data_IF_138627817823
#
_entry.id   IF_138627817823
#
_cell.length_a   1.000
_cell.length_b   1.000
_cell.length_c   1.000
_cell.angle_alpha   90.00
_cell.angle_beta   90.00
_cell.angle_gamma   90.00
#
_symmetry.space_group_name_H-M   'P 1'
#
loop_
_entity.id
_entity.type
_entity.pdbx_description
1 polymer ?
#
# COMPACT_ATOMS: atom_id res chain seq x y z
N UNK A 1 -3.87 -6.65 3.97
CA UNK A 1 -2.16 -6.95 3.69
C UNK A 1 -2.02 -7.79 2.43
N UNK A 2 -0.89 -7.42 1.72
CA UNK A 2 -0.68 -8.08 0.06
C UNK A 2 0.04 -9.26 0.32
N UNK A 3 1.21 -9.43 1.30
CA UNK A 3 1.85 -10.74 1.45
C UNK A 3 2.41 -10.34 2.68
N UNK A 4 2.72 -11.56 2.71
CA UNK A 4 3.78 -11.92 4.63
C UNK A 4 4.47 -10.62 4.23
N UNK A 5 5.29 -9.79 5.38
CA UNK A 5 5.81 -8.95 5.66
C UNK A 5 5.48 -7.61 4.39
N UNK A 6 4.78 -7.81 3.49
CA UNK A 6 3.92 -6.29 2.11
C UNK A 6 2.96 -5.80 2.85
N UNK A 7 3.05 -4.60 2.67
CA UNK A 7 1.81 -4.20 3.50
C UNK A 7 1.63 -2.62 2.27
N UNK A 8 0.15 -2.38 1.96
CA UNK A 8 -0.15 -1.57 1.19
C UNK A 8 -1.02 -0.45 1.46
N UNK A 9 -0.48 0.99 1.24
CA UNK A 9 -1.60 1.99 2.20
C UNK A 9 -2.04 2.47 0.61
N UNK A 10 -3.50 2.95 0.40
CA UNK A 10 -3.80 4.20 -0.20
C UNK A 10 -4.04 5.68 0.01
N UNK A 11 -3.45 6.10 -0.76
CA UNK A 11 -3.13 7.69 -0.26
C UNK A 11 -3.64 8.68 -1.03
N UNK A 12 -4.84 9.73 -1.34
CA UNK A 12 -5.61 10.11 -1.90
C UNK A 12 -4.71 11.33 -2.93
N UNK A 13 -3.65 11.79 -3.00
CA UNK A 13 -2.74 12.50 -3.15
C UNK A 13 -1.15 12.68 -2.58
N UNK A 14 -0.44 13.07 -3.43
CA UNK A 14 1.51 13.14 -3.20
C UNK A 14 1.70 13.46 -1.20
N UNK A 15 1.16 14.94 -1.35
CA UNK A 15 1.16 15.14 0.14
C UNK A 15 0.80 14.41 1.20
N UNK A 16 -0.28 13.81 1.07
CA UNK A 16 -0.62 13.14 2.05
C UNK A 16 0.47 11.33 2.30
N UNK A 17 1.32 11.50 1.03
CA UNK A 17 1.68 10.29 0.99
C UNK A 17 3.46 10.49 1.65
N UNK A 18 3.78 11.84 1.62
CA UNK A 18 4.99 12.31 2.19
C UNK A 18 4.38 12.93 3.20
N UNK A 19 3.72 13.44 4.14
CA UNK A 19 3.05 13.80 5.92
C UNK A 19 3.36 12.08 6.62
N UNK A 20 2.62 11.13 6.05
CA UNK A 20 2.49 9.70 6.47
C UNK A 20 3.95 9.50 6.26
N UNK A 21 4.62 9.40 5.27
CA UNK A 21 6.51 8.93 4.99
C UNK A 21 6.52 9.59 6.41
N UNK A 22 6.86 10.34 7.05
CA UNK A 22 7.33 11.67 8.05
C UNK A 22 7.12 11.69 8.75
N UNK A 23 5.73 10.68 9.50
CA UNK A 23 5.64 10.13 10.51
C UNK A 23 5.95 8.74 11.03
N UNK A 24 5.82 8.04 9.54
CA UNK A 24 6.64 6.61 9.63
C UNK A 24 7.70 6.26 10.31
N UNK A 25 8.92 7.62 9.61
CA UNK A 25 10.22 7.95 9.90
C UNK A 25 10.25 7.97 11.26
N UNK A 26 9.84 8.52 11.93
CA UNK A 26 9.97 8.87 13.42
C UNK A 26 9.65 7.82 14.11
N UNK A 27 8.59 6.93 14.00
CA UNK A 27 8.67 5.37 14.56
C UNK A 27 9.14 4.54 13.83
N UNK A 28 10.29 4.52 12.92
CA UNK A 28 10.94 3.37 12.81
C UNK A 28 11.44 2.57 14.21
N UNK A 29 11.26 1.26 13.70
CA UNK A 29 12.37 0.06 14.62
C UNK A 29 13.75 0.65 14.46
N UNK A 30 14.50 0.43 15.53
CA UNK A 30 16.32 0.19 15.45
C UNK A 30 16.98 -0.69 15.20
N UNK A 31 16.35 -1.79 14.51
CA UNK A 31 16.54 -2.98 14.02
C UNK A 31 15.59 -3.48 12.82
N UNK A 32 16.29 -3.78 11.40
CA UNK A 32 15.68 -4.54 10.65
C UNK A 32 15.86 -3.91 9.42
N UNK A 33 15.27 -3.96 8.08
CA UNK A 33 15.21 -3.37 6.88
C UNK A 33 13.72 -3.09 6.01
N UNK A 34 13.50 -1.74 6.33
CA UNK A 34 12.11 -1.09 5.87
C UNK A 34 12.60 -0.46 4.69
N UNK A 35 11.53 -0.82 3.48
CA UNK A 35 11.88 0.04 2.33
C UNK A 35 10.16 0.67 2.08
N UNK A 36 9.97 1.75 1.06
CA UNK A 36 8.68 2.53 1.08
C UNK A 36 9.03 2.77 -0.39
N UNK A 37 7.97 1.86 -1.49
CA UNK A 37 8.07 2.65 -2.61
C UNK A 37 6.96 2.77 -3.04
N UNK A 38 5.94 4.04 -4.27
CA UNK A 38 5.24 5.07 -4.07
C UNK A 38 5.07 4.34 -5.71
N UNK A 39 3.47 4.06 -5.80
CA UNK A 39 3.01 3.41 -6.86
C UNK A 39 1.54 4.14 -7.19
N UNK A 40 1.76 4.24 -8.49
CA UNK A 40 -0.33 4.82 -8.69
C UNK A 40 -0.83 3.76 -8.76
N UNK A 41 -1.88 4.13 -8.40
CA UNK A 41 -3.11 3.51 -8.90
C UNK A 41 -2.83 2.40 -9.99
N UNK A 42 -3.55 3.20 -11.46
CA UNK A 42 -3.40 2.39 -12.50
C UNK A 42 -1.87 1.28 -12.50
N UNK A 43 -1.01 1.57 -12.14
CA UNK A 43 0.78 0.78 -11.78
C UNK A 43 0.29 -0.52 -10.79
N UNK A 44 -0.29 -0.07 -9.58
CA UNK A 44 -0.96 -1.29 -9.01
C UNK A 44 -1.59 -2.22 -9.37
N UNK A 45 -2.77 -1.52 -10.22
CA UNK A 45 -3.83 -2.04 -10.96
C UNK A 45 -3.72 -3.10 -11.87
N UNK A 46 -2.02 -2.83 -12.62
CA UNK A 46 -1.66 -3.23 -14.08
C UNK A 46 -0.52 -4.49 -13.28
N UNK A 47 -0.27 -4.23 -11.87
CA UNK A 47 0.62 -6.31 -11.31
C UNK A 47 -0.22 -6.96 -11.24
N UNK A 48 0.73 -7.74 -12.13
CA UNK A 48 0.94 -8.65 -12.82
C UNK A 48 0.77 -10.58 -11.50
N UNK A 49 -0.01 -11.00 -11.56
CA UNK A 49 0.52 -12.14 -10.53
C UNK A 49 0.54 -13.60 -10.89
N UNK A 50 1.81 -13.73 -10.57
CA UNK A 50 2.55 -14.98 -11.55
C UNK A 50 1.98 -16.19 -10.61
N UNK A 51 2.00 -16.10 -9.67
CA UNK A 51 1.39 -17.55 -8.69
C UNK A 51 0.68 -16.98 -7.57
N UNK A 52 -0.24 -18.25 -6.84
CA UNK A 52 -0.67 -17.87 -5.58
C UNK A 52 -2.42 -16.76 -5.42
N UNK A 53 -2.49 -16.25 -6.97
CA UNK A 53 -3.48 -15.76 -7.02
C UNK A 53 -4.16 -14.63 -6.35
N UNK A 54 -5.21 -13.36 -6.49
CA UNK A 54 -5.20 -12.52 -5.38
C UNK A 54 -6.21 -12.69 -4.60
N UNK A 55 -5.49 -11.83 -3.65
CA UNK A 55 -5.93 -12.59 -2.18
C UNK A 55 -7.55 -11.72 -2.10
N UNK A 56 -8.58 -12.57 -1.01
CA UNK A 56 -10.00 -12.03 -1.05
C UNK A 56 -10.01 -10.97 -0.48
N UNK A 57 -9.01 -10.05 0.21
CA UNK A 57 -8.60 -8.29 0.53
C UNK A 57 -8.75 -8.14 -0.91
N UNK A 58 -8.10 -8.39 -1.92
CA UNK A 58 -7.57 -7.32 -2.78
C UNK A 58 -8.83 -7.46 -4.06
N UNK A 59 -9.74 -8.82 -4.03
CA UNK A 59 -10.95 -8.95 -4.33
C UNK A 59 -11.87 -8.08 -4.06
N UNK A 60 -12.20 -7.68 -3.01
CA UNK A 60 -13.20 -6.75 -2.26
C UNK A 60 -13.11 -5.82 -2.41
N UNK A 61 -12.20 -4.93 -2.44
CA UNK A 61 -11.16 -3.42 -2.66
C UNK A 61 -11.92 -3.19 -4.17
N UNK A 62 -11.48 -3.95 -5.30
CA UNK A 62 -12.00 -3.44 -6.25
C UNK A 62 -12.95 -2.65 -6.69
N UNK A 63 -14.12 -2.83 -5.40
CA UNK A 63 -15.46 -2.70 -6.15
C UNK A 63 -16.00 -1.05 -4.88
N UNK A 64 -15.18 -0.30 -4.41
CA UNK A 64 -15.92 0.50 -3.38
C UNK A 64 -14.87 1.82 -3.75
N UNK A 65 -15.45 2.98 -4.56
CA UNK A 65 -15.35 3.99 -4.28
C UNK A 65 -14.76 4.44 -3.16
N UNK A 66 -13.55 5.14 -2.67
CA UNK A 66 -13.28 5.63 -1.31
C UNK A 66 -14.30 6.01 -0.52
N UNK A 67 -14.61 5.97 0.44
CA UNK A 67 -15.26 6.63 1.14
C UNK A 67 -14.59 6.70 2.41
N UNK A 68 -14.86 8.07 2.19
CA UNK A 68 -13.98 8.96 3.47
C UNK A 68 -14.51 9.02 4.38
N UNK A 69 -14.63 8.73 5.66
CA UNK A 69 -15.61 8.81 6.91
C UNK A 69 -14.52 10.24 7.34
#
# INVERSE_FOLDING_TARGET
>A
MLQFSVYVKIFPNRDSLMQYTERLKRNLPSKGSIRIMAVTEKQYGNMQVLVGGKSLQESTISNESMVIL
#
